data_IF_912689714056
#
_entry.id   IF_912689714056
#
_cell.length_a   1.000
_cell.length_b   1.000
_cell.length_c   1.000
_cell.angle_alpha   90.00
_cell.angle_beta   90.00
_cell.angle_gamma   90.00
#
_symmetry.space_group_name_H-M   'P 1'
#
loop_
_entity.id
_entity.type
_entity.pdbx_description
1 polymer ?
#
# COMPACT_ATOMS: atom_id res chain seq x y z
N UNK A 1 -30.49 -40.87 21.94
CA UNK A 1 -29.90 -39.68 21.37
C UNK A 1 -29.14 -38.87 22.05
N UNK A 2 -27.51 -39.15 21.86
CA UNK A 2 -26.65 -38.86 22.66
C UNK A 2 -26.47 -37.37 22.94
N UNK A 3 -27.03 -36.49 23.62
CA UNK A 3 -27.60 -34.86 24.14
C UNK A 3 -25.72 -34.79 24.59
N UNK A 4 -25.14 -35.40 25.14
CA UNK A 4 -23.92 -35.30 25.66
C UNK A 4 -22.56 -35.19 24.66
N UNK A 5 -22.80 -35.74 23.51
CA UNK A 5 -21.75 -35.77 22.58
C UNK A 5 -22.07 -34.33 21.48
N UNK A 6 -23.18 -33.98 21.58
CA UNK A 6 -23.20 -32.71 20.55
C UNK A 6 -23.44 -31.47 21.74
N UNK A 7 -23.56 -32.04 22.81
CA UNK A 7 -23.05 -30.35 23.65
C UNK A 7 -21.80 -29.45 23.59
N UNK A 8 -20.41 -30.21 23.88
CA UNK A 8 -19.57 -29.91 23.39
C UNK A 8 -19.20 -28.56 22.09
N UNK A 9 -19.20 -29.64 20.85
CA UNK A 9 -19.94 -29.16 19.72
C UNK A 9 -20.88 -27.63 19.39
N UNK A 10 -21.92 -27.97 20.45
CA UNK A 10 -22.76 -26.67 20.22
C UNK A 10 -22.31 -25.68 20.90
N UNK A 11 -21.21 -25.59 22.09
CA UNK A 11 -20.46 -24.62 23.16
C UNK A 11 -19.41 -24.39 21.68
N UNK A 12 -18.50 -25.25 21.41
CA UNK A 12 -17.73 -24.70 20.92
C UNK A 12 -18.16 -23.74 19.65
N UNK A 13 -19.00 -23.85 18.85
CA UNK A 13 -19.57 -23.38 18.13
C UNK A 13 -20.20 -21.50 18.32
N UNK A 14 -20.99 -21.77 19.31
CA UNK A 14 -21.29 -20.72 20.08
C UNK A 14 -20.64 -19.56 20.21
N UNK A 15 -19.38 -20.46 21.13
CA UNK A 15 -17.58 -19.49 21.07
C UNK A 15 -17.46 -19.08 19.93
N UNK A 16 -16.95 -19.84 18.80
CA UNK A 16 -16.32 -19.64 17.58
C UNK A 16 -17.34 -18.17 16.89
N UNK A 17 -18.69 -18.33 17.38
CA UNK A 17 -19.29 -17.05 16.62
C UNK A 17 -19.62 -15.94 17.44
N UNK A 18 -19.58 -16.45 18.83
CA UNK A 18 -19.52 -14.87 19.76
C UNK A 18 -18.26 -14.43 19.49
N UNK A 19 -16.87 -15.34 19.06
CA UNK A 19 -15.57 -14.57 18.49
C UNK A 19 -15.26 -13.83 17.06
N UNK A 20 -16.09 -14.02 16.75
CA UNK A 20 -16.26 -13.72 15.26
C UNK A 20 -16.81 -12.29 15.09
N UNK A 21 -17.88 -12.57 15.16
CA UNK A 21 -19.05 -11.16 15.73
C UNK A 21 -18.02 -10.73 16.42
N UNK A 22 -17.10 -10.13 17.53
CA UNK A 22 -16.47 -9.79 18.15
C UNK A 22 -15.25 -9.23 17.43
N UNK A 23 -14.71 -9.77 16.51
CA UNK A 23 -13.61 -9.73 15.59
C UNK A 23 -14.55 -8.72 14.22
N UNK A 24 -15.19 -9.11 13.65
CA UNK A 24 -15.94 -7.75 13.14
C UNK A 24 -16.62 -6.89 13.26
N UNK A 25 -17.12 -7.04 14.39
CA UNK A 25 -17.18 -5.41 15.34
C UNK A 25 -15.74 -4.62 15.69
N UNK A 26 -14.87 -5.11 16.10
CA UNK A 26 -13.55 -4.59 16.22
C UNK A 26 -12.93 -4.01 15.34
N UNK A 27 -13.10 -4.87 14.27
CA UNK A 27 -12.22 -4.56 12.64
C UNK A 27 -13.48 -3.43 12.39
N UNK A 28 -14.64 -3.02 12.06
CA UNK A 28 -15.04 -2.15 11.71
C UNK A 28 -14.84 -0.98 12.73
N UNK A 29 -14.66 -0.83 13.63
CA UNK A 29 -14.55 -0.22 14.82
C UNK A 29 -13.09 0.48 14.89
N UNK A 30 -12.32 -0.72 14.49
CA UNK A 30 -11.04 0.29 14.16
C UNK A 30 -11.12 1.32 13.28
N UNK A 31 -11.59 0.95 11.93
CA UNK A 31 -11.48 1.77 11.03
C UNK A 31 -12.21 3.07 10.82
N UNK A 32 -13.17 3.43 11.78
CA UNK A 32 -13.89 4.65 12.46
C UNK A 32 -13.17 5.19 13.39
N UNK A 33 -12.25 4.77 14.11
CA UNK A 33 -11.83 5.67 15.16
C UNK A 33 -10.56 5.77 14.25
N UNK A 34 -9.81 5.56 13.50
CA UNK A 34 -8.19 5.78 12.21
C UNK A 34 -9.04 7.17 11.82
N UNK A 35 -10.23 6.60 11.23
CA UNK A 35 -11.31 7.77 10.68
C UNK A 35 -10.94 9.64 11.64
N UNK A 36 -11.72 9.11 12.46
CA UNK A 36 -12.14 10.13 13.34
C UNK A 36 -10.49 10.98 13.63
N UNK A 37 -9.37 9.68 14.32
CA UNK A 37 -8.33 10.71 15.00
C UNK A 37 -7.39 11.16 13.96
N UNK A 38 -7.67 10.73 12.36
CA UNK A 38 -7.35 11.83 11.44
C UNK A 38 -8.30 13.12 10.97
N UNK A 39 -9.17 12.99 11.23
CA UNK A 39 -9.91 14.08 10.89
C UNK A 39 -9.94 15.06 12.31
N UNK A 40 -9.79 14.23 13.54
CA UNK A 40 -9.79 15.57 14.36
C UNK A 40 -8.13 16.46 14.04
N UNK A 41 -6.90 15.31 13.78
CA UNK A 41 -5.85 16.01 14.15
C UNK A 41 -5.48 17.28 12.81
N UNK A 42 -6.47 16.98 11.80
CA UNK A 42 -6.44 17.47 10.59
C UNK A 42 -6.94 19.09 11.26
N UNK A 43 -8.10 18.61 11.87
CA UNK A 43 -9.02 20.04 12.47
C UNK A 43 -7.99 20.75 13.28
N UNK A 44 -7.42 20.34 14.17
CA UNK A 44 -6.50 20.77 14.95
C UNK A 44 -5.42 21.65 14.31
N UNK A 45 -4.67 21.40 13.23
CA UNK A 45 -4.17 21.95 12.25
C UNK A 45 -4.38 22.80 11.68
N UNK A 46 -5.78 23.09 11.20
CA UNK A 46 -6.70 23.72 10.29
C UNK A 46 -7.04 24.92 11.13
N UNK A 47 -7.63 24.52 12.15
CA UNK A 47 -7.89 26.02 14.00
C UNK A 47 -6.93 26.76 14.15
N UNK A 48 -5.44 26.46 13.72
CA UNK A 48 -4.10 26.86 14.25
C UNK A 48 -3.82 28.04 13.12
N UNK A 49 -4.25 27.69 11.76
CA UNK A 49 -4.08 28.79 10.62
C UNK A 49 -5.43 29.42 10.13
N UNK A 50 -6.35 29.63 10.76
CA UNK A 50 -7.74 29.78 9.98
C UNK A 50 -7.48 31.49 10.92
N UNK A 51 -7.00 32.34 10.01
CA UNK A 51 -7.72 33.89 10.46
C UNK A 51 -8.50 34.21 9.04
N UNK A 52 -10.03 34.34 9.33
CA UNK A 52 -11.27 34.59 8.41
C UNK A 52 -11.37 33.51 7.45
N UNK A 53 -12.18 32.48 7.73
CA UNK A 53 -12.56 31.33 6.88
C UNK A 53 -14.63 31.83 6.49
N UNK A 54 -13.91 32.39 5.10
CA UNK A 54 -15.07 32.12 4.00
C UNK A 54 -15.52 30.88 3.88
N UNK A 55 -16.69 29.96 3.72
CA UNK A 55 -16.67 28.54 3.30
C UNK A 55 -16.14 28.24 2.30
N UNK A 56 -14.91 28.38 2.08
CA UNK A 56 -14.49 27.91 -0.02
C UNK A 56 -14.67 26.85 0.08
N UNK A 57 -14.91 25.57 0.89
CA UNK A 57 -15.27 24.43 0.29
C UNK A 57 -17.14 24.14 -0.35
N UNK A 58 -17.74 25.35 -0.39
CA UNK A 58 -19.25 25.41 -0.62
C UNK A 58 -18.83 25.56 -2.15
N UNK A 59 -17.66 26.24 -2.93
CA UNK A 59 -17.26 26.67 -3.65
C UNK A 59 -17.44 25.16 -5.46
N UNK A 60 -18.07 25.04 -6.22
CA UNK A 60 -18.24 23.89 -7.67
C UNK A 60 -17.06 23.91 -7.83
N UNK A 61 -16.09 22.54 -7.41
CA UNK A 61 -14.80 22.32 -8.22
C UNK A 61 -13.59 22.84 -6.99
N UNK A 62 -13.81 23.30 -6.52
CA UNK A 62 -12.79 23.30 -5.43
C UNK A 62 -12.26 22.11 -4.91
N UNK A 63 -12.75 21.79 -4.69
CA UNK A 63 -12.03 20.33 -4.11
C UNK A 63 -11.12 20.04 -5.12
N UNK A 64 -11.52 19.45 -6.46
CA UNK A 64 -10.79 19.28 -7.45
C UNK A 64 -9.67 20.06 -8.18
N UNK A 65 -9.38 20.98 -7.75
CA UNK A 65 -8.38 21.82 -7.95
C UNK A 65 -7.67 21.80 -6.31
N UNK A 66 -7.73 22.09 -5.20
CA UNK A 66 -7.01 21.41 -4.12
C UNK A 66 -6.31 20.08 -4.98
N UNK A 67 -6.99 18.62 -5.14
CA UNK A 67 -6.68 17.59 -5.25
C UNK A 67 -4.90 17.95 -6.01
N UNK A 68 -5.79 18.66 -7.64
CA UNK A 68 -4.82 18.97 -8.71
C UNK A 68 -3.46 19.44 -8.15
N UNK A 69 -3.78 21.07 -7.26
CA UNK A 69 -2.86 20.97 -6.84
C UNK A 69 -1.50 20.50 -6.18
N UNK A 70 -2.43 19.68 -5.01
CA UNK A 70 -1.46 18.66 -4.06
C UNK A 70 -0.46 17.63 -4.91
N UNK A 71 -1.31 17.10 -5.78
CA UNK A 71 -0.62 16.27 -6.63
C UNK A 71 0.54 16.73 -7.71
N UNK A 72 0.27 18.15 -8.19
CA UNK A 72 1.67 18.76 -9.07
C UNK A 72 2.38 19.03 -8.14
N UNK A 73 1.89 19.54 -6.68
CA UNK A 73 3.09 19.89 -5.62
C UNK A 73 4.03 18.50 -5.21
N UNK A 74 3.34 17.66 -5.14
CA UNK A 74 4.13 16.35 -4.86
C UNK A 74 5.07 15.91 -5.89
N UNK A 75 4.72 16.14 -7.19
CA UNK A 75 5.18 15.86 -8.30
C UNK A 75 6.85 17.06 -8.26
N UNK A 76 6.82 17.98 -8.17
CA UNK A 76 7.66 18.68 -8.65
C UNK A 76 8.82 18.67 -7.00
N UNK A 77 8.25 18.32 -6.01
CA UNK A 77 9.16 17.61 -4.72
C UNK A 77 9.84 16.69 -5.39
N UNK A 78 9.23 15.88 -6.00
CA UNK A 78 9.76 14.38 -5.97
C UNK A 78 10.61 14.59 -7.29
N UNK A 79 10.52 15.60 -8.29
CA UNK A 79 11.28 15.57 -9.50
C UNK A 79 12.71 16.35 -8.75
N UNK A 80 12.79 16.96 -7.79
CA UNK A 80 13.97 17.88 -6.95
C UNK A 80 15.03 16.89 -6.61
N UNK A 81 13.84 15.47 -6.71
CA UNK A 81 15.47 14.39 -5.84
C UNK A 81 15.61 13.06 -7.33
N UNK A 82 16.93 13.27 -7.01
CA UNK A 82 17.98 12.09 -7.81
C UNK A 82 17.79 10.67 -7.90
N UNK A 83 16.69 10.13 -7.19
CA UNK A 83 16.17 8.91 -7.11
C UNK A 83 15.22 8.50 -7.91
N UNK A 84 14.76 7.81 -8.25
CA UNK A 84 13.53 6.88 -9.18
C UNK A 84 12.76 6.70 -8.09
N UNK A 85 12.08 7.85 -8.36
CA UNK A 85 10.23 8.13 -7.86
C UNK A 85 9.10 7.12 -8.55
N UNK A 86 8.23 6.92 -7.55
CA UNK A 86 6.96 6.43 -8.07
C UNK A 86 5.67 7.31 -8.13
N UNK A 87 4.61 7.49 -9.14
CA UNK A 87 3.72 8.07 -9.38
C UNK A 87 3.18 7.06 -9.22
N UNK A 88 1.71 6.80 -8.52
CA UNK A 88 0.61 5.87 -8.60
C UNK A 88 -0.55 7.11 -8.92
N UNK A 89 -1.42 6.58 -10.04
CA UNK A 89 -2.80 7.69 -10.70
C UNK A 89 -3.30 6.74 -10.46
N UNK A 90 -4.39 6.55 -9.29
CA UNK A 90 -5.17 5.84 -9.70
C UNK A 90 -6.55 6.21 -10.59
N UNK A 91 -6.70 7.00 -10.20
CA UNK A 91 -7.35 7.70 -10.97
C UNK A 91 -7.49 7.31 -12.46
N UNK A 92 -6.20 7.43 -13.30
CA UNK A 92 -5.85 6.92 -14.45
C UNK A 92 -5.45 5.21 -15.02
N UNK A 93 -5.69 5.24 -13.80
CA UNK A 93 -4.94 3.78 -13.87
C UNK A 93 -3.72 3.41 -14.09
N UNK A 94 -2.60 4.24 -13.71
CA UNK A 94 -1.68 4.27 -14.11
C UNK A 94 -0.21 4.24 -13.20
N UNK A 95 0.70 3.63 -13.36
CA UNK A 95 1.79 3.97 -12.50
C UNK A 95 2.72 3.98 -13.32
N UNK A 96 3.96 5.04 -12.89
CA UNK A 96 4.77 6.06 -13.50
C UNK A 96 6.11 5.74 -12.45
N UNK A 97 7.35 5.35 -13.41
CA UNK A 97 8.43 5.27 -12.62
C UNK A 97 9.26 6.80 -13.04
N UNK A 98 9.86 7.60 -12.34
CA UNK A 98 10.13 8.59 -12.63
C UNK A 98 11.45 9.44 -12.22
N UNK A 99 12.39 9.63 -13.14
CA UNK A 99 13.85 10.04 -12.66
C UNK A 99 13.93 12.10 -13.29
N UNK A 100 14.03 12.65 -12.27
CA UNK A 100 14.06 14.43 -12.50
C UNK A 100 12.53 14.69 -13.04
N UNK A 101 11.53 13.74 -12.46
CA UNK A 101 10.21 14.13 -12.82
C UNK A 101 10.17 13.50 -14.34
N UNK A 102 10.67 13.14 -14.99
CA UNK A 102 10.85 12.18 -16.74
C UNK A 102 9.96 11.04 -16.19
N UNK A 103 8.87 10.37 -17.04
CA UNK A 103 8.25 9.19 -17.06
C UNK A 103 9.37 8.57 -17.76
N UNK A 104 10.40 7.28 -17.06
CA UNK A 104 11.20 6.58 -17.51
C UNK A 104 10.17 4.74 -18.06
N UNK A 105 9.34 4.90 -17.09
CA UNK A 105 8.38 3.76 -17.37
C UNK A 105 6.76 3.97 -17.70
N UNK A 106 6.07 3.48 -17.92
CA UNK A 106 4.68 3.58 -18.06
C UNK A 106 4.02 2.08 -17.80
N UNK A 107 3.21 2.01 -16.74
CA UNK A 107 2.81 0.52 -15.97
C UNK A 107 1.15 0.54 -16.18
N UNK A 108 0.33 0.13 -16.79
CA UNK A 108 -0.97 0.10 -16.77
C UNK A 108 -1.46 -0.57 -15.31
N UNK A 109 -2.69 -0.35 -14.62
CA UNK A 109 -2.83 -0.95 -13.65
C UNK A 109 -4.12 -1.78 -14.00
N UNK A 110 -4.41 -2.99 -13.66
CA UNK A 110 -5.43 -3.62 -14.15
C UNK A 110 -6.78 -3.70 -12.82
N UNK A 111 -6.58 -3.87 -12.28
CA UNK A 111 -7.43 -3.65 -10.82
C UNK A 111 -6.85 -2.87 -9.56
N UNK A 112 -7.79 -2.38 -8.99
CA UNK A 112 -7.19 -1.47 -7.61
C UNK A 112 -8.24 -1.51 -6.43
N UNK A 113 -7.77 -1.60 -5.06
CA UNK A 113 -8.89 -2.03 -4.18
C UNK A 113 -8.64 -0.99 -3.27
N UNK A 114 -9.41 0.34 -2.56
CA UNK A 114 -9.05 1.55 -1.67
C UNK A 114 -9.32 0.84 -0.67
N UNK A 115 -8.67 0.91 0.51
CA UNK A 115 -9.43 0.30 1.89
C UNK A 115 -10.61 1.60 2.15
N UNK A 116 -11.66 1.24 3.14
CA UNK A 116 -12.50 2.23 3.42
C UNK A 116 -12.44 3.29 4.43
N UNK A 117 -11.24 3.40 4.84
CA UNK A 117 -10.71 5.16 5.09
C UNK A 117 -10.60 5.74 3.89
N UNK A 118 -10.29 5.39 3.13
CA UNK A 118 -9.89 6.50 1.80
C UNK A 118 -11.13 6.71 1.88
N UNK A 119 -12.28 6.64 1.55
CA UNK A 119 -13.53 6.64 1.49
C UNK A 119 -14.22 7.56 2.76
N UNK A 120 -13.78 7.21 3.27
CA UNK A 120 -14.49 7.66 4.93
C UNK A 120 -13.81 9.20 5.42
N UNK A 121 -12.76 9.16 5.29
CA UNK A 121 -11.59 10.23 5.75
C UNK A 121 -12.85 11.69 5.14
N UNK A 122 -12.42 12.82 6.12
CA UNK A 122 -12.23 14.08 5.02
C UNK A 122 -11.55 14.23 3.47
N UNK A 123 -11.58 14.71 2.61
CA UNK A 123 -11.81 14.69 1.14
C UNK A 123 -10.09 15.76 1.38
N UNK A 124 -10.49 16.73 1.65
CA UNK A 124 -9.76 17.96 1.99
C UNK A 124 -8.26 17.34 2.64
N UNK A 125 -8.76 17.05 4.12
CA UNK A 125 -7.36 16.69 4.87
C UNK A 125 -6.80 14.94 4.09
N UNK A 126 -7.40 14.25 3.31
CA UNK A 126 -6.41 13.64 2.43
C UNK A 126 -5.95 14.00 0.69
N UNK A 127 -6.85 14.91 0.70
CA UNK A 127 -5.45 16.11 -0.29
C UNK A 127 -4.26 16.85 0.40
N UNK A 128 -4.70 17.40 1.08
CA UNK A 128 -3.52 17.94 2.10
C UNK A 128 -2.67 16.68 2.61
N UNK A 129 -2.27 15.51 2.77
CA UNK A 129 -1.88 14.27 3.29
C UNK A 129 -0.76 13.89 1.62
N UNK A 130 -1.80 14.21 1.08
CA UNK A 130 -1.04 13.89 -0.41
C UNK A 130 -0.04 15.08 -1.48
N UNK A 131 -0.30 15.99 -0.57
CA UNK A 131 0.02 17.35 -1.05
C UNK A 131 1.99 17.06 -0.76
N UNK A 132 2.38 15.94 -0.26
CA UNK A 132 4.07 15.55 0.10
C UNK A 132 3.79 14.30 -0.74
N UNK A 133 5.30 14.23 -1.28
CA UNK A 133 5.94 12.38 -1.08
C UNK A 133 5.21 11.83 -0.23
N UNK A 134 5.40 10.55 0.02
CA UNK A 134 5.30 9.79 0.66
C UNK A 134 6.53 9.17 0.54
N UNK A 135 7.58 8.57 1.77
CA UNK A 135 8.55 8.00 1.74
C UNK A 135 8.29 6.37 2.10
N UNK A 136 8.87 5.65 1.36
CA UNK A 136 9.00 4.41 1.76
C UNK A 136 9.94 3.83 3.08
N UNK A 137 9.48 3.53 3.83
CA UNK A 137 10.24 2.79 4.92
C UNK A 137 10.35 1.87 5.36
N UNK A 138 9.27 0.81 4.82
CA UNK A 138 10.03 -0.43 4.52
C UNK A 138 9.21 -1.16 3.57
N UNK A 139 9.76 -2.45 2.96
CA UNK A 139 9.59 -3.48 1.49
C UNK A 139 9.71 -5.05 2.50
N UNK A 140 8.82 -5.34 1.91
CA UNK A 140 8.69 -7.31 1.92
C UNK A 140 7.94 -7.54 1.04
N UNK A 141 8.48 -8.76 0.36
CA UNK A 141 8.41 -9.23 -1.16
C UNK A 141 8.50 -10.92 -0.52
N UNK A 142 8.37 -11.13 -1.94
CA UNK A 142 8.00 -13.22 -1.40
C UNK A 142 9.18 -13.27 -2.22
N UNK A 143 10.04 -12.25 -3.64
CA UNK A 143 11.17 -12.48 -4.02
C UNK A 143 12.24 -11.58 -3.54
N UNK A 144 13.91 -12.03 -3.99
CA UNK A 144 14.77 -11.26 -3.49
C UNK A 144 14.90 -9.97 -5.01
N UNK A 145 15.20 -8.99 -4.02
CA UNK A 145 15.62 -7.35 -4.67
C UNK A 145 17.37 -8.23 -5.08
N UNK A 146 17.69 -8.33 -6.40
CA UNK A 146 18.80 -8.27 -7.15
C UNK A 146 19.39 -6.78 -6.75
N UNK A 147 20.85 -7.04 -6.27
CA UNK A 147 21.67 -5.76 -6.47
C UNK A 147 22.17 -5.37 -8.16
N UNK A 148 21.94 -3.64 -8.38
CA UNK A 148 22.16 -4.04 -10.04
C UNK A 148 23.79 -4.18 -9.58
N UNK A 149 24.14 -5.19 -10.69
CA UNK A 149 25.16 -5.05 -10.93
C UNK A 149 25.83 -4.21 -12.09
N UNK A 150 26.20 -3.32 -12.06
CA UNK A 150 26.78 -2.66 -12.91
C UNK A 150 27.78 -3.67 -13.81
N UNK A 151 28.37 -3.90 -14.64
CA UNK A 151 28.61 -5.13 -15.37
C UNK A 151 29.63 -3.68 -16.17
N UNK A 152 31.07 -3.30 -15.99
CA UNK A 152 31.94 -2.27 -17.42
C UNK A 152 32.31 -3.64 -18.53
N UNK A 153 31.79 -2.55 -18.97
CA UNK A 153 32.21 -3.35 -20.87
C UNK A 153 33.19 -3.88 -20.40
N UNK A 154 33.43 -5.05 -21.08
CA UNK A 154 35.24 -5.97 -21.53
C UNK A 154 35.85 -5.00 -22.11
N UNK A 155 36.73 -4.42 -22.59
CA UNK A 155 37.45 -3.47 -23.19
C UNK A 155 38.02 -4.29 -24.81
N UNK A 156 37.73 -5.72 -24.77
CA UNK A 156 38.24 -6.53 -25.85
C UNK A 156 37.15 -7.79 -25.84
N UNK A 157 36.73 -8.04 -26.96
CA UNK A 157 35.47 -8.98 -26.94
C UNK A 157 36.16 -10.35 -27.03
N UNK A 158 37.48 -10.81 -26.60
CA UNK A 158 37.65 -12.36 -26.11
C UNK A 158 37.68 -12.71 -24.26
N UNK A 159 37.18 -11.25 -23.36
CA UNK A 159 36.79 -11.88 -22.37
C UNK A 159 34.91 -11.82 -21.99
N UNK A 160 34.46 -11.59 -23.32
CA UNK A 160 32.76 -12.31 -23.20
C UNK A 160 32.54 -13.88 -22.14
N UNK A 161 32.94 -13.49 -21.34
CA UNK A 161 32.03 -14.67 -20.47
C UNK A 161 30.39 -14.16 -20.81
N UNK A 162 29.57 -15.17 -21.45
CA UNK A 162 28.35 -14.78 -21.54
C UNK A 162 27.72 -15.59 -20.37
N UNK A 163 27.80 -15.30 -19.22
CA UNK A 163 27.65 -15.60 -17.70
C UNK A 163 25.77 -15.76 -17.76
N UNK A 164 25.10 -16.35 -18.98
CA UNK A 164 23.91 -16.42 -19.09
C UNK A 164 23.20 -17.27 -18.15
N UNK A 165 23.49 -16.87 -16.61
CA UNK A 165 22.37 -17.79 -15.72
C UNK A 165 21.39 -17.73 -15.95
N UNK A 166 20.29 -18.95 -16.62
CA UNK A 166 19.39 -18.84 -17.25
C UNK A 166 18.24 -17.95 -15.96
N UNK A 167 17.78 -16.47 -16.20
CA UNK A 167 16.61 -16.07 -15.20
C UNK A 167 15.41 -16.74 -14.61
N UNK A 168 16.23 -18.12 -13.60
CA UNK A 168 15.32 -18.91 -12.67
C UNK A 168 14.33 -18.07 -11.95
N UNK A 169 14.01 -16.81 -12.23
CA UNK A 169 13.15 -16.01 -11.57
C UNK A 169 11.80 -16.04 -12.37
N UNK A 170 11.72 -16.91 -13.38
CA UNK A 170 10.31 -17.04 -13.97
C UNK A 170 9.34 -17.64 -13.34
N UNK A 171 9.48 -18.47 -12.48
CA UNK A 171 8.20 -19.49 -11.44
C UNK A 171 8.44 -18.89 -10.31
N UNK A 172 8.79 -17.71 -9.76
CA UNK A 172 8.27 -17.37 -8.31
C UNK A 172 7.32 -16.31 -8.69
N UNK A 173 5.92 -16.59 -7.82
CA UNK A 173 5.28 -15.55 -7.65
C UNK A 173 5.66 -14.29 -6.94
N UNK A 174 4.96 -13.56 -7.94
CA UNK A 174 5.59 -11.68 -7.56
C UNK A 174 5.00 -10.85 -6.72
N UNK A 175 4.64 -10.69 -5.42
CA UNK A 175 3.73 -9.93 -4.39
C UNK A 175 4.59 -9.37 -3.32
N UNK A 176 4.67 -8.21 -3.10
CA UNK A 176 5.22 -6.89 -2.61
C UNK A 176 4.44 -6.17 -2.37
N UNK A 177 5.03 -5.34 -0.79
CA UNK A 177 3.96 -4.55 -0.02
C UNK A 177 5.24 -3.86 0.09
N UNK A 178 4.72 -1.96 -0.05
CA UNK A 178 5.55 -1.06 0.29
C UNK A 178 4.85 -0.09 1.58
N UNK A 179 5.44 -0.13 2.44
CA UNK A 179 4.76 0.85 3.63
C UNK A 179 5.89 1.95 3.57
N UNK A 180 4.79 2.53 4.16
CA UNK A 180 5.11 4.66 3.99
C UNK A 180 5.56 4.62 5.26
N UNK A 181 5.85 6.41 5.14
CA UNK A 181 5.98 7.11 6.25
C UNK A 181 4.34 7.77 6.99
N UNK A 182 3.26 7.92 6.10
CA UNK A 182 2.45 8.42 6.61
C UNK A 182 1.62 6.90 7.31
N UNK A 183 2.10 6.28 7.27
CA UNK A 183 1.71 4.74 7.54
C UNK A 183 0.43 3.75 7.04
N UNK A 184 0.71 4.29 5.43
CA UNK A 184 -0.22 3.66 4.24
C UNK A 184 0.85 2.22 3.86
N UNK A 185 -0.01 1.42 3.64
CA UNK A 185 0.47 0.08 2.94
C UNK A 185 -0.40 -0.12 1.77
N UNK A 186 1.06 -0.49 0.48
CA UNK A 186 0.72 -0.36 -0.61
C UNK A 186 1.19 -1.92 -0.89
N UNK A 187 -0.29 -2.67 -1.59
CA UNK A 187 0.22 -3.86 -2.30
C UNK A 187 0.38 -4.05 -3.35
N UNK A 188 0.78 -4.73 -3.96
CA UNK A 188 1.84 -4.99 -5.56
C UNK A 188 1.19 -6.73 -5.61
N UNK A 189 0.30 -6.84 -6.12
CA UNK A 189 -0.09 -8.11 -7.01
C UNK A 189 -0.05 -8.76 -7.93
N UNK A 190 0.40 -9.57 -8.57
CA UNK A 190 0.20 -10.19 -9.49
C UNK A 190 -1.20 -10.45 -10.08
N UNK A 191 -1.58 -10.56 -11.48
CA UNK A 191 -2.98 -10.42 -12.23
C UNK A 191 -2.57 -12.20 -12.31
N UNK A 192 -1.85 -12.31 -12.63
CA UNK A 192 -1.50 -13.87 -13.46
C UNK A 192 -1.54 -15.28 -12.12
N UNK A 193 -2.20 -15.19 -12.09
CA UNK A 193 -2.46 -16.34 -11.07
C UNK A 193 -2.88 -17.82 -11.25
N UNK A 194 -1.91 -18.05 -12.21
CA UNK A 194 -1.88 -19.33 -13.17
C UNK A 194 -1.84 -20.68 -12.25
N UNK A 195 -0.87 -20.56 -11.64
CA UNK A 195 -0.04 -21.45 -10.88
C UNK A 195 -0.78 -21.71 -9.46
N UNK A 196 -0.96 -23.42 -8.98
CA UNK A 196 -1.37 -23.63 -7.45
C UNK A 196 -0.31 -23.10 -6.88
N UNK A 197 0.89 -22.84 -6.79
CA UNK A 197 1.99 -22.73 -6.33
C UNK A 197 1.86 -20.97 -5.98
N UNK A 198 1.30 -19.90 -6.80
CA UNK A 198 1.20 -18.93 -7.16
C UNK A 198 -0.05 -18.56 -6.06
N UNK A 199 -1.05 -19.40 -5.91
CA UNK A 199 -1.93 -18.75 -4.97
C UNK A 199 -1.85 -19.29 -3.43
N UNK A 200 -0.60 -20.40 -3.11
CA UNK A 200 -0.52 -20.50 -1.99
C UNK A 200 0.74 -19.52 -1.61
N UNK A 201 1.69 -19.13 -2.41
CA UNK A 201 2.46 -17.96 -1.93
C UNK A 201 1.80 -16.74 -1.85
N UNK A 202 0.43 -16.52 -2.50
CA UNK A 202 -0.16 -15.78 -1.46
C UNK A 202 -1.10 -15.86 -0.64
N UNK A 203 -1.60 -17.12 -0.19
CA UNK A 203 -2.28 -17.28 0.79
C UNK A 203 -1.48 -16.90 1.82
N UNK A 204 -0.23 -17.52 1.67
CA UNK A 204 1.07 -17.12 2.93
C UNK A 204 1.50 -15.97 3.37
N UNK A 205 1.12 -14.71 2.13
CA UNK A 205 1.65 -13.93 2.17
C UNK A 205 0.98 -12.96 3.01
N UNK A 206 -0.47 -13.32 2.48
CA UNK A 206 -1.85 -12.92 3.69
C UNK A 206 -1.77 -12.82 4.95
N UNK A 207 -1.59 -14.17 4.92
CA UNK A 207 -1.48 -15.13 6.00
C UNK A 207 -0.84 -14.31 7.07
N UNK A 208 0.89 -14.06 6.50
CA UNK A 208 1.58 -13.82 7.66
C UNK A 208 1.38 -12.27 7.70
N UNK A 209 1.05 -11.54 6.94
CA UNK A 209 0.42 -9.99 7.38
C UNK A 209 -0.63 -9.98 8.38
N UNK A 210 -1.86 -10.86 7.81
CA UNK A 210 -3.20 -10.97 9.06
C UNK A 210 -2.57 -11.18 10.48
N UNK A 211 -1.80 -12.06 10.36
CA UNK A 211 -0.92 -13.22 11.66
C UNK A 211 -0.50 -11.77 12.65
N UNK A 212 0.70 -11.04 12.01
CA UNK A 212 1.42 -10.24 12.43
C UNK A 212 0.34 -8.69 13.30
N UNK A 213 -0.44 -8.76 12.08
CA UNK A 213 -2.04 -7.08 12.48
C UNK A 213 -2.65 -8.22 13.50
N UNK A 214 -3.10 -9.33 13.06
CA UNK A 214 -4.13 -10.16 14.25
C UNK A 214 -3.34 -9.63 15.66
N UNK A 215 -1.60 -9.94 15.80
CA UNK A 215 -1.21 -10.09 17.18
C UNK A 215 -1.23 -8.84 17.69
N UNK A 216 -1.00 -7.85 17.14
CA UNK A 216 -1.31 -6.32 17.19
C UNK A 216 -2.25 -5.86 17.77
N UNK A 217 -3.56 -6.84 17.11
CA UNK A 217 -4.81 -5.97 17.46
C UNK A 217 -5.44 -6.92 19.12
N UNK A 218 -4.95 -8.23 18.82
CA UNK A 218 -5.18 -8.85 20.15
C UNK A 218 -4.06 -8.06 21.11
N UNK A 219 -3.07 -7.89 21.38
CA UNK A 219 -1.87 -7.24 22.54
C UNK A 219 -2.72 -6.05 22.73
N UNK A 220 -3.22 -5.32 21.61
CA UNK A 220 -4.11 -3.78 21.59
C UNK A 220 -4.90 -4.22 22.47
N UNK A 221 -6.12 -4.91 22.52
CA UNK A 221 -7.41 -5.35 23.12
C UNK A 221 -6.80 -5.84 24.36
N UNK A 222 -5.86 -6.85 24.77
CA UNK A 222 -4.82 -7.14 26.22
C UNK A 222 -4.73 -5.96 27.10
N UNK A 223 -4.60 -4.87 26.62
CA UNK A 223 -4.00 -3.48 27.10
C UNK A 223 -5.19 -2.72 27.25
N UNK A 224 -6.60 -2.93 26.75
CA UNK A 224 -7.98 -2.00 26.75
C UNK A 224 -7.43 -1.26 25.88
N UNK A 225 -6.64 -1.39 24.70
CA UNK A 225 -6.00 -0.22 23.96
C UNK A 225 -7.06 -0.57 22.34
N UNK A 226 -7.12 0.62 21.53
CA UNK A 226 -7.63 0.37 20.66
C UNK A 226 -6.94 -0.06 19.02
N UNK A 227 -7.21 -1.71 18.51
CA UNK A 227 -6.74 -2.13 17.46
C UNK A 227 -6.08 -0.97 16.34
N UNK A 228 -4.55 -1.01 16.39
CA UNK A 228 -4.31 -0.20 15.38
C UNK A 228 -4.63 0.02 14.00
N UNK A 229 -5.10 0.48 13.34
CA UNK A 229 -5.81 0.71 12.16
C UNK A 229 -4.62 0.80 10.71
N UNK A 230 -4.24 0.23 9.36
CA UNK A 230 -3.12 0.68 8.51
C UNK A 230 -4.43 0.87 7.61
N UNK A 231 -4.12 1.64 6.99
CA UNK A 231 -4.77 1.93 5.14
C UNK A 231 -4.49 1.72 4.50
N UNK A 232 -4.68 0.73 3.54
CA UNK A 232 -4.14 0.37 2.76
C UNK A 232 -4.56 0.33 1.03
N UNK A 233 -3.75 0.06 -0.06
CA UNK A 233 -4.40 0.40 -1.61
C UNK A 233 -3.71 -1.01 -2.18
N UNK A 234 -4.19 -1.61 -2.58
CA UNK A 234 -3.87 -2.71 -3.65
C UNK A 234 -3.74 -2.69 -4.91
N UNK A 235 -2.82 -2.78 -5.15
CA UNK A 235 -2.92 -2.96 -6.99
C UNK A 235 -2.78 -4.07 -7.89
N UNK A 236 -3.20 -4.72 -8.73
CA UNK A 236 -3.05 -5.59 -9.71
C UNK A 236 -2.37 -5.17 -10.69
N UNK A 237 -0.98 -5.75 -10.86
CA UNK A 237 -0.13 -5.56 -12.15
C UNK A 237 0.66 -6.78 -13.24
N UNK A 238 0.73 -6.86 -14.32
CA UNK A 238 1.24 -8.11 -14.73
C UNK A 238 2.42 -8.64 -14.49
N UNK A 239 2.71 -9.46 -14.03
CA UNK A 239 4.18 -9.90 -13.32
C UNK A 239 5.42 -9.61 -13.66
N UNK A 240 5.51 -9.52 -14.82
CA UNK A 240 7.03 -8.62 -15.15
C UNK A 240 7.23 -7.35 -14.81
N UNK A 241 5.83 -6.52 -14.80
CA UNK A 241 5.81 -4.95 -14.21
C UNK A 241 6.54 -4.93 -12.83
N UNK A 242 5.46 -6.11 -11.92
CA UNK A 242 5.65 -5.59 -10.30
C UNK A 242 7.46 -6.28 -10.64
N UNK A 243 7.95 -7.20 -10.80
CA UNK A 243 9.17 -7.58 -10.65
C UNK A 243 10.14 -6.04 -10.88
N UNK A 244 9.90 -5.31 -12.21
CA UNK A 244 10.51 -4.40 -12.20
C UNK A 244 10.48 -3.16 -11.87
N UNK A 245 9.15 -3.00 -11.67
CA UNK A 245 8.70 -1.63 -10.01
C UNK A 245 9.45 -2.33 -8.70
N UNK A 246 9.69 -3.23 -8.22
CA UNK A 246 10.38 -3.94 -7.44
C UNK A 246 12.06 -3.93 -6.99
N UNK A 247 12.81 -3.70 -8.59
CA UNK A 247 13.75 -3.67 -8.57
C UNK A 247 14.08 -2.32 -8.44
N UNK A 248 13.90 -1.42 -9.49
CA UNK A 248 14.02 -0.09 -9.64
C UNK A 248 13.72 0.64 -8.35
N UNK A 249 12.54 0.72 -7.69
CA UNK A 249 12.55 1.60 -6.73
C UNK A 249 13.40 1.08 -5.39
N UNK A 250 13.53 2.18 -4.80
CA UNK A 250 15.16 1.97 -3.97
C UNK A 250 14.09 1.87 -2.34
N UNK A 251 15.10 2.01 -1.57
CA UNK A 251 14.34 1.04 -0.89
C UNK A 251 13.45 2.93 0.69
N UNK A 252 14.59 3.31 0.37
CA UNK A 252 13.75 5.30 0.80
C UNK A 252 12.84 6.09 -0.46
N UNK A 253 12.32 5.33 -1.44
CA UNK A 253 11.81 5.67 -2.55
C UNK A 253 10.89 6.93 -2.30
N UNK A 254 10.99 7.71 -3.16
CA UNK A 254 9.61 8.40 -2.89
C UNK A 254 8.32 8.17 -4.06
N UNK A 255 6.99 8.22 -3.24
CA UNK A 255 6.11 7.52 -3.63
C UNK A 255 5.20 8.82 -3.55
N UNK A 256 4.59 9.41 -4.94
CA UNK A 256 3.13 10.33 -5.16
C UNK A 256 2.06 9.65 -5.84
N UNK A 257 1.00 10.25 -5.01
CA UNK A 257 -0.22 9.48 -4.93
C UNK A 257 -1.41 10.30 -5.66
N UNK A 258 -2.25 9.72 -6.52
CA UNK A 258 -3.09 10.52 -6.95
C UNK A 258 -4.49 9.88 -6.83
N UNK A 259 -5.32 10.28 -6.21
CA UNK A 259 -6.39 9.46 -6.16
C UNK A 259 -7.60 10.04 -6.87
#
# INVERSE_FOLDING_TARGET
>A
MNWDKYRGYIIATTVFLVLLIFYIASSVSSVNHAVRAFDESWQESADRNQDDTVNICAIPGYLELIREKAFLGAQVRMAASDSIGMLINVRDSVIQLLIKGLPVRTIRIDEYDLSPFFRRVNQEALSNMFSSTLTITSMDATFRKDPVTVKIAPKDTSEVKIDAKPDTTDFEAVFFTLNTDRNIRIYFEQQENKRVADRFARFFFDLKDKLVNAGRSVKAIAVMDKPPYVPYIKIWIPKAEAKIIYRAIPREGLIVLRQ
#
